data_IF_221939705697
#
_entry.id   IF_221939705697
#
_cell.length_a   1.000
_cell.length_b   1.000
_cell.length_c   1.000
_cell.angle_alpha   90.00
_cell.angle_beta   90.00
_cell.angle_gamma   90.00
#
_symmetry.space_group_name_H-M   'P 1'
#
loop_
_entity.id
_entity.type
_entity.pdbx_description
1 polymer ?
#
# COMPACT_ATOMS: atom_id res chain seq x y z
N UNK A 1 3.38 -21.90 7.27
CA UNK A 1 3.69 -20.71 7.19
C UNK A 1 5.04 -20.34 7.58
N UNK A 2 5.68 -19.92 6.74
CA UNK A 2 7.20 -19.99 7.38
C UNK A 2 7.23 -18.02 7.97
N UNK A 3 7.94 -17.72 9.01
CA UNK A 3 7.83 -16.57 9.57
C UNK A 3 8.18 -15.33 8.85
N UNK A 4 8.74 -16.13 7.44
CA UNK A 4 8.88 -14.16 6.68
C UNK A 4 7.87 -14.17 6.06
N UNK A 5 6.51 -15.09 5.42
CA UNK A 5 4.87 -14.62 5.24
C UNK A 5 4.70 -14.10 6.25
N UNK A 6 4.89 -14.00 7.40
CA UNK A 6 4.04 -13.35 8.38
C UNK A 6 4.50 -12.17 8.89
N UNK A 7 6.08 -12.20 8.98
CA UNK A 7 6.48 -10.74 8.73
C UNK A 7 5.94 -9.89 7.60
N UNK A 8 5.82 -10.65 6.61
CA UNK A 8 5.00 -9.66 5.38
C UNK A 8 3.65 -9.24 5.72
N UNK A 9 2.82 -9.77 5.66
CA UNK A 9 1.64 -9.54 6.19
C UNK A 9 1.77 -8.74 7.14
N UNK A 10 2.19 -9.20 8.26
CA UNK A 10 2.30 -7.60 9.41
C UNK A 10 2.57 -6.10 9.03
N UNK A 11 3.67 -6.15 7.76
CA UNK A 11 4.30 -4.74 7.28
C UNK A 11 3.42 -4.71 6.30
N UNK A 12 2.09 -5.43 5.53
CA UNK A 12 0.81 -5.20 4.93
C UNK A 12 0.33 -4.25 5.38
N UNK A 13 -0.06 -5.20 7.05
CA UNK A 13 -1.37 -4.03 7.60
C UNK A 13 -0.47 -2.89 7.85
N UNK A 14 0.69 -2.75 8.46
CA UNK A 14 1.16 -1.54 9.23
C UNK A 14 1.04 -0.35 8.41
N UNK A 15 1.26 -1.11 6.95
CA UNK A 15 1.21 0.28 5.86
C UNK A 15 -0.18 0.64 5.71
N UNK A 16 -0.77 -0.64 5.63
CA UNK A 16 -2.48 0.35 5.63
C UNK A 16 -2.74 0.95 6.81
N UNK A 17 -2.70 0.55 7.61
CA UNK A 17 -2.85 1.77 8.77
C UNK A 17 -2.47 2.73 8.97
N UNK A 18 -1.04 3.39 8.20
CA UNK A 18 -0.57 4.31 8.33
C UNK A 18 -1.51 5.33 7.56
N UNK A 19 -1.57 5.08 6.21
CA UNK A 19 -1.94 5.11 4.95
C UNK A 19 -3.76 5.94 5.16
N UNK A 20 -3.88 4.88 5.99
CA UNK A 20 -5.55 5.32 6.21
C UNK A 20 -5.30 6.62 7.46
N UNK A 21 -4.35 6.18 8.20
CA UNK A 21 -4.59 7.82 8.81
C UNK A 21 -4.01 9.10 8.44
N UNK A 22 -3.37 9.17 7.01
CA UNK A 22 -3.10 9.95 6.28
C UNK A 22 -3.99 10.37 5.50
N UNK A 23 -5.38 9.63 4.83
CA UNK A 23 -6.21 9.80 4.23
C UNK A 23 -7.41 10.26 5.41
N UNK A 24 -7.41 10.36 6.37
CA UNK A 24 -7.76 11.19 7.52
C UNK A 24 -8.83 10.53 8.36
N UNK A 25 -8.71 9.44 7.83
CA UNK A 25 -9.34 7.79 9.45
C UNK A 25 -8.64 8.17 10.79
N UNK A 26 -9.53 8.36 11.92
CA UNK A 26 -9.05 8.60 13.34
C UNK A 26 -9.26 7.29 13.87
N UNK A 27 -10.42 6.61 13.75
CA UNK A 27 -9.98 5.55 14.61
C UNK A 27 -9.91 3.94 14.27
N UNK A 28 -8.84 3.87 13.94
CA UNK A 28 -8.43 2.41 13.19
C UNK A 28 -7.82 1.20 13.95
N UNK A 29 -8.79 0.56 14.02
CA UNK A 29 -8.18 -0.74 14.55
C UNK A 29 -8.52 -2.22 13.93
N UNK A 30 -7.54 -2.79 14.28
CA UNK A 30 -7.45 -4.14 13.74
C UNK A 30 -9.00 -5.13 14.44
N UNK A 31 -9.79 -6.16 13.88
CA UNK A 31 -10.48 -6.38 13.57
C UNK A 31 -9.93 -8.10 14.59
N UNK A 32 -10.27 -7.78 16.11
CA UNK A 32 -9.98 -9.53 16.92
C UNK A 32 -10.63 -10.63 15.94
N UNK A 33 -11.53 -10.53 15.11
CA UNK A 33 -12.27 -11.86 14.24
C UNK A 33 -11.61 -11.93 13.22
N UNK A 34 -10.82 -11.05 12.65
CA UNK A 34 -10.69 -11.18 10.98
C UNK A 34 -9.39 -10.22 11.03
N UNK A 35 -8.17 -11.46 10.90
CA UNK A 35 -6.33 -10.91 11.45
C UNK A 35 -6.29 -9.90 10.12
N UNK A 36 -5.72 -9.07 10.14
CA UNK A 36 -5.46 -8.10 9.26
C UNK A 36 -6.40 -7.29 8.60
N UNK A 37 -7.77 -7.13 9.17
CA UNK A 37 -8.49 -6.05 8.60
C UNK A 37 -8.57 -5.07 9.65
N UNK A 38 -8.01 -4.15 8.82
CA UNK A 38 -8.67 -2.80 9.57
C UNK A 38 -9.94 -2.14 9.56
N UNK A 39 -10.19 -1.44 10.95
CA UNK A 39 -11.80 -0.44 10.72
C UNK A 39 -11.97 0.62 11.59
N UNK A 40 -12.44 1.48 10.48
CA UNK A 40 -12.88 2.82 11.34
C UNK A 40 -14.26 3.07 11.89
N UNK A 41 -14.35 3.08 12.77
CA UNK A 41 -15.55 3.06 13.64
C UNK A 41 -16.58 2.66 12.89
N UNK A 42 -16.87 1.20 12.71
CA UNK A 42 -17.93 0.12 12.74
C UNK A 42 -17.79 -0.01 11.13
N UNK A 43 -16.98 0.83 10.32
CA UNK A 43 -16.52 0.05 8.66
C UNK A 43 -15.14 -0.12 8.27
N UNK A 44 -15.15 -1.34 7.75
CA UNK A 44 -14.22 -2.41 7.31
C UNK A 44 -13.83 -1.17 5.85
N UNK A 45 -12.26 -0.73 6.43
CA UNK A 45 -11.32 -0.18 5.31
C UNK A 45 -10.77 -0.98 4.53
N UNK A 46 -10.34 -0.58 3.17
CA UNK A 46 -9.85 -1.12 2.14
C UNK A 46 -8.31 -1.83 2.25
N UNK A 47 -8.29 -3.13 1.66
CA UNK A 47 -6.76 -3.95 1.54
C UNK A 47 -6.49 -2.91 0.67
N UNK A 48 -5.49 -2.11 0.87
CA UNK A 48 -4.99 -0.91 -0.30
C UNK A 48 -3.41 -2.02 -0.97
N UNK A 49 -2.93 -2.88 0.27
CA UNK A 49 -1.54 -3.96 -0.31
C UNK A 49 -2.18 -5.03 -1.10
N UNK A 50 -3.41 -5.76 -0.62
CA UNK A 50 -4.05 -6.56 -1.22
C UNK A 50 -4.96 -7.14 -1.74
N UNK A 51 -5.96 -6.00 -2.52
CA UNK A 51 -7.08 -5.61 -2.91
C UNK A 51 -6.52 -4.90 -3.86
N UNK A 52 -6.51 -5.21 -5.48
CA UNK A 52 -6.52 -4.18 -6.69
C UNK A 52 -7.79 -3.32 -6.72
N UNK A 53 -9.04 -3.83 -6.33
CA UNK A 53 -10.28 -2.95 -6.70
C UNK A 53 -10.06 -1.65 -5.38
N UNK A 54 -9.32 -1.82 -4.59
CA UNK A 54 -8.87 -0.86 -3.51
C UNK A 54 -7.81 -0.25 -4.03
N UNK A 55 -6.51 -1.26 -4.24
CA UNK A 55 -5.16 0.24 -5.01
C UNK A 55 -5.39 0.36 -5.85
N UNK A 56 -6.28 0.21 -7.05
CA UNK A 56 -6.08 0.39 -8.28
C UNK A 56 -6.41 2.29 -8.15
N UNK A 57 -7.74 2.62 -7.28
CA UNK A 57 -8.30 3.98 -8.01
C UNK A 57 -6.99 4.94 -7.01
N UNK A 58 -6.47 4.32 -5.75
CA UNK A 58 -4.95 5.27 -5.27
C UNK A 58 -3.77 5.46 -6.71
N UNK A 59 -3.65 5.03 -7.61
CA UNK A 59 -2.93 5.11 -8.61
C UNK A 59 -3.45 6.57 -9.58
N UNK A 60 -4.69 6.28 -9.95
CA UNK A 60 -4.96 7.23 -10.95
C UNK A 60 -5.59 8.88 -9.95
N UNK A 61 -6.03 8.14 -8.94
CA UNK A 61 -6.37 9.26 -8.13
C UNK A 61 -5.04 10.35 -7.62
N UNK A 62 -4.06 9.93 -7.41
CA UNK A 62 -2.26 10.47 -6.93
C UNK A 62 -1.26 10.51 -8.21
N UNK A 63 -1.82 10.28 -9.35
CA UNK A 63 -0.80 10.26 -10.74
C UNK A 63 0.10 9.54 -10.36
N UNK A 64 -0.11 7.69 -9.76
CA UNK A 64 1.08 7.01 -9.50
C UNK A 64 1.62 6.57 -10.36
N UNK A 65 2.78 6.61 -11.13
CA UNK A 65 3.02 6.14 -12.27
C UNK A 65 3.83 4.73 -11.76
N UNK A 66 3.67 3.14 -12.55
CA UNK A 66 4.11 2.56 -12.56
C UNK A 66 4.86 1.98 -13.84
N UNK A 67 6.55 1.64 -13.54
CA UNK A 67 7.26 1.24 -14.76
C UNK A 67 8.03 -0.05 -14.25
N UNK A 68 8.00 -1.07 -14.86
CA UNK A 68 8.45 -2.53 -14.97
C UNK A 68 10.19 -2.69 -15.59
N UNK A 69 11.40 -2.73 -14.71
CA UNK A 69 12.43 -2.80 -14.89
C UNK A 69 13.12 -4.05 -15.07
N UNK A 70 14.71 -4.00 -15.39
CA UNK A 70 15.10 -5.36 -15.21
C UNK A 70 14.98 -6.84 -15.90
N UNK A 71 15.94 -7.35 -16.41
CA UNK A 71 16.42 -8.78 -16.88
C UNK A 71 15.35 -9.61 -16.13
N UNK A 72 14.57 -10.49 -17.23
CA UNK A 72 13.60 -11.48 -16.06
C UNK A 72 14.70 -12.19 -15.05
N UNK A 73 14.57 -12.40 -13.76
CA UNK A 73 15.44 -12.71 -12.83
C UNK A 73 15.47 -12.27 -11.14
N UNK A 74 16.35 -12.58 -10.55
CA UNK A 74 15.84 -12.17 -9.18
C UNK A 74 16.62 -10.56 -8.78
N UNK A 75 16.95 -10.04 -9.81
CA UNK A 75 16.80 -8.35 -9.49
C UNK A 75 15.48 -7.48 -10.32
N UNK A 76 14.87 -8.15 -10.87
CA UNK A 76 13.30 -7.71 -11.53
C UNK A 76 12.61 -7.27 -10.30
N UNK A 77 12.09 -5.95 -10.58
CA UNK A 77 11.36 -5.08 -9.54
C UNK A 77 10.47 -4.48 -10.71
N UNK A 78 9.73 -3.53 -9.55
CA UNK A 78 9.32 -2.75 -10.40
C UNK A 78 10.03 -0.78 -9.77
N UNK A 79 9.05 -0.23 -10.44
CA UNK A 79 9.43 1.28 -9.89
C UNK A 79 8.38 2.10 -9.74
N UNK A 80 7.71 2.71 -8.62
CA UNK A 80 6.56 3.33 -8.59
C UNK A 80 6.43 4.45 -8.05
N UNK A 81 6.48 5.62 -8.95
CA UNK A 81 6.57 6.40 -9.15
C UNK A 81 8.61 6.86 -8.88
N UNK A 82 8.68 7.33 -7.30
CA UNK A 82 10.28 7.49 -6.84
C UNK A 82 10.25 6.16 -5.83
N UNK A 83 9.16 5.13 -5.36
CA UNK A 83 9.83 3.91 -4.69
C UNK A 83 10.20 3.38 -5.11
N UNK A 84 11.01 2.23 -5.48
CA UNK A 84 11.57 0.66 -6.05
C UNK A 84 11.03 -0.50 -5.12
N UNK A 85 10.48 -1.65 -5.89
CA UNK A 85 10.37 -2.79 -5.06
C UNK A 85 10.96 -3.80 -6.02
N UNK A 86 11.83 -4.69 -5.14
CA UNK A 86 12.08 -5.95 -5.37
C UNK A 86 10.94 -7.18 -5.56
N UNK A 87 10.62 -7.99 -6.14
CA UNK A 87 10.02 -8.78 -6.18
C UNK A 87 10.41 -9.97 -5.57
N UNK A 88 11.50 -10.16 -5.53
CA UNK A 88 12.04 -11.40 -4.16
C UNK A 88 10.98 -10.76 -3.05
N UNK A 89 11.09 -9.77 -2.13
CA UNK A 89 10.95 -9.24 -1.36
C UNK A 89 9.11 -9.79 -1.10
N UNK A 90 8.46 -10.01 -1.72
CA UNK A 90 7.03 -10.24 -1.97
C UNK A 90 6.51 -11.80 -2.64
N UNK A 91 5.61 -12.60 -2.13
CA UNK A 91 4.77 -13.44 -2.68
C UNK A 91 4.67 -13.64 -3.79
N UNK A 92 3.99 -12.58 -4.50
CA UNK A 92 4.05 -12.41 -6.17
C UNK A 92 4.29 -10.95 -6.55
N UNK A 93 4.16 -10.62 -7.58
CA UNK A 93 4.44 -9.60 -8.38
C UNK A 93 3.49 -8.62 -8.20
N UNK A 94 2.30 -8.56 -7.85
CA UNK A 94 1.21 -7.86 -7.83
C UNK A 94 0.81 -7.75 -6.38
N UNK A 95 1.41 -8.85 -5.56
CA UNK A 95 1.92 -8.06 -3.76
C UNK A 95 2.89 -6.88 -3.70
N UNK A 96 3.98 -6.94 -4.66
CA UNK A 96 4.94 -5.99 -4.61
C UNK A 96 4.51 -4.68 -5.15
N UNK A 97 3.77 -4.76 -6.27
CA UNK A 97 3.25 -3.36 -7.36
C UNK A 97 2.03 -2.83 -5.82
N UNK A 98 1.29 -3.55 -5.22
CA UNK A 98 0.33 -2.86 -4.72
C UNK A 98 0.68 -2.50 -3.60
N UNK A 99 1.82 -3.49 -2.98
CA UNK A 99 2.60 -2.31 -1.96
C UNK A 99 3.90 -1.36 -2.01
N UNK A 100 3.85 -1.12 -3.35
CA UNK A 100 4.72 -0.28 -3.72
C UNK A 100 3.93 0.85 -4.10
N UNK A 101 2.85 0.98 -4.14
CA UNK A 101 1.81 2.48 -4.32
C UNK A 101 1.57 2.37 -3.30
N UNK A 102 0.91 1.67 -2.35
CA UNK A 102 0.99 2.27 -0.86
C UNK A 102 2.19 2.66 -0.15
N UNK A 103 3.32 2.16 -0.81
CA UNK A 103 4.55 3.08 0.25
C UNK A 103 4.74 4.83 -0.90
N UNK A 104 5.04 4.68 -2.18
CA UNK A 104 4.58 5.75 -2.79
C UNK A 104 3.92 6.54 -2.33
N UNK A 105 2.43 6.50 -2.27
CA UNK A 105 1.27 7.50 -1.89
C UNK A 105 1.89 7.91 -0.43
N UNK A 106 2.08 6.89 0.76
CA UNK A 106 2.38 7.53 1.83
C UNK A 106 3.27 8.80 1.61
N UNK A 107 4.34 8.22 1.34
CA UNK A 107 5.70 9.31 0.95
C UNK A 107 5.17 10.69 0.63
N UNK A 108 4.44 10.20 -0.43
CA UNK A 108 3.95 11.73 -1.68
C UNK A 108 2.96 12.60 -0.28
N UNK A 109 2.21 11.83 0.71
CA UNK A 109 1.50 12.72 1.40
C UNK A 109 2.31 13.05 2.79
N UNK A 110 3.41 12.62 3.08
CA UNK A 110 3.78 12.62 3.92
C UNK A 110 4.96 14.07 4.01
N UNK A 111 5.40 13.92 2.79
CA UNK A 111 6.84 14.69 2.39
C UNK A 111 6.61 15.68 1.00
N UNK A 112 5.86 15.19 0.30
CA UNK A 112 5.43 16.18 -0.69
C UNK A 112 4.05 17.13 -0.91
N UNK A 113 3.64 17.22 0.54
CA UNK A 113 2.19 18.01 0.80
C UNK A 113 1.19 17.68 -0.50
N UNK A 114 1.09 16.50 -0.94
CA UNK A 114 0.33 16.35 -1.90
C UNK A 114 -0.75 16.70 -1.07
N UNK A 115 -2.04 17.52 -1.33
CA UNK A 115 -3.63 17.97 -0.53
C UNK A 115 -4.23 16.93 -1.63
N UNK A 116 -5.27 16.12 -0.85
CA UNK A 116 -6.20 15.05 -0.99
C UNK A 116 -7.05 16.23 -2.24
N UNK A 117 -7.23 15.18 -3.19
CA UNK A 117 -7.84 15.81 -4.35
C UNK A 117 -9.73 15.79 -3.65
N UNK A 118 -9.83 17.38 -3.54
CA UNK A 118 -11.29 17.67 -3.28
C UNK A 118 -11.24 18.46 -1.85
N UNK A 119 -10.32 18.60 -1.53
CA UNK A 119 -9.79 19.69 -0.50
C UNK A 119 -9.28 20.97 -0.81
N UNK A 120 -10.27 22.21 -1.08
CA UNK A 120 -9.78 23.41 -1.13
C UNK A 120 -8.52 23.91 -0.05
N UNK A 121 -7.48 24.39 -0.69
CA UNK A 121 -6.36 24.88 0.14
C UNK A 121 -6.82 26.35 0.71
#
# INVERSE_FOLDING_TARGET
MHSSDQEYFRSCIARERQLAQLLGHQHIEECYESAGTLWDNARELPKWTRDWRACGPLMTEYGIGVSYGGAPGPASGARIGSTTVQFADHPTRDRAVMYGVVKELIFLLEHRKLAKPGQPS
#
